data_IF_650867308874
#
_entry.id   IF_650867308874
#
_cell.length_a   1.000
_cell.length_b   1.000
_cell.length_c   1.000
_cell.angle_alpha   90.00
_cell.angle_beta   90.00
_cell.angle_gamma   90.00
#
_symmetry.space_group_name_H-M   'P 1'
#
loop_
_entity.id
_entity.type
_entity.pdbx_description
1 polymer ?
#
# COMPACT_ATOMS: atom_id res chain seq x y z
N UNK A 1 -42.07 -24.61 25.36
CA UNK A 1 -42.97 -24.47 23.82
C UNK A 1 -42.81 -24.60 23.04
N UNK A 2 -41.97 -25.57 22.30
CA UNK A 2 -42.68 -26.14 20.92
C UNK A 2 -42.57 -25.25 19.88
N UNK A 3 -41.77 -25.57 18.37
CA UNK A 3 -41.17 -26.97 17.93
C UNK A 3 -40.96 -26.37 16.45
N UNK A 4 -39.78 -26.70 15.95
CA UNK A 4 -39.20 -27.94 15.74
C UNK A 4 -39.29 -27.53 14.28
N UNK A 5 -38.90 -27.45 12.78
CA UNK A 5 -38.96 -28.86 12.01
C UNK A 5 -38.20 -28.43 10.88
N UNK A 6 -36.85 -29.23 10.56
CA UNK A 6 -36.38 -30.66 9.81
C UNK A 6 -37.15 -30.53 8.59
N UNK A 7 -36.14 -30.89 7.19
CA UNK A 7 -36.08 -31.59 6.24
C UNK A 7 -35.43 -31.20 5.61
N UNK A 8 -34.49 -31.92 5.37
CA UNK A 8 -34.00 -33.40 4.26
C UNK A 8 -33.88 -32.88 2.67
N UNK A 9 -32.83 -33.63 2.61
CA UNK A 9 -32.37 -34.78 1.82
C UNK A 9 -32.95 -35.12 0.42
N UNK A 10 -31.69 -34.93 -0.67
CA UNK A 10 -31.07 -36.36 -0.70
C UNK A 10 -30.35 -36.62 -1.81
N UNK A 11 -29.20 -37.00 -2.07
CA UNK A 11 -28.09 -37.81 -2.92
C UNK A 11 -28.99 -38.82 -3.70
N UNK A 12 -28.74 -38.53 -5.37
CA UNK A 12 -28.94 -39.75 -5.74
C UNK A 12 -27.63 -39.47 -7.15
N UNK A 13 -26.62 -40.91 -7.27
CA UNK A 13 -25.95 -41.33 -8.31
C UNK A 13 -26.76 -42.70 -8.32
N UNK A 14 -27.15 -42.44 -9.81
CA UNK A 14 -27.32 -43.83 -10.75
C UNK A 14 -26.70 -44.03 -11.45
N UNK A 15 -25.45 -45.12 -11.62
CA UNK A 15 -25.24 -45.74 -13.16
C UNK A 15 -26.19 -46.41 -14.02
N UNK A 16 -26.17 -46.33 -15.01
CA UNK A 16 -26.04 -47.82 -15.93
C UNK A 16 -25.50 -47.84 -17.34
N UNK A 17 -24.42 -48.67 -17.63
CA UNK A 17 -23.65 -49.65 -18.12
C UNK A 17 -24.84 -50.33 -19.25
N UNK A 18 -24.65 -50.89 -20.85
CA UNK A 18 -24.96 -52.01 -21.50
C UNK A 18 -24.92 -51.50 -22.81
N UNK A 19 -24.15 -52.11 -23.75
CA UNK A 19 -23.51 -53.40 -24.32
C UNK A 19 -24.65 -52.97 -25.42
N UNK A 20 -23.34 -53.16 -26.63
CA UNK A 20 -24.05 -53.79 -28.17
C UNK A 20 -24.60 -55.01 -28.18
N UNK A 21 -25.22 -55.47 -29.58
CA UNK A 21 -24.89 -56.44 -30.07
C UNK A 21 -24.57 -56.71 -31.49
N UNK A 22 -24.21 -57.07 -32.44
CA UNK A 22 -23.79 -57.61 -33.85
C UNK A 22 -25.04 -57.81 -34.66
N UNK A 23 -24.64 -57.92 -35.77
CA UNK A 23 -24.91 -58.72 -36.82
C UNK A 23 -25.84 -58.67 -38.18
N UNK A 24 -24.80 -58.86 -39.30
CA UNK A 24 -25.11 -59.55 -40.44
C UNK A 24 -26.58 -58.84 -41.39
N UNK A 25 -26.62 -58.67 -42.53
CA UNK A 25 -25.53 -59.48 -43.80
C UNK A 25 -26.33 -59.01 -44.98
N UNK A 26 -25.94 -58.71 -45.88
CA UNK A 26 -25.83 -59.38 -47.16
C UNK A 26 -27.14 -58.59 -48.55
N UNK A 27 -26.25 -58.00 -49.46
CA UNK A 27 -27.39 -58.02 -50.32
C UNK A 27 -26.79 -57.06 -51.57
N UNK A 28 -26.18 -57.57 -52.55
CA UNK A 28 -25.76 -56.37 -53.61
C UNK A 28 -27.16 -56.10 -54.61
N UNK A 29 -27.17 -55.23 -55.32
CA UNK A 29 -27.31 -54.93 -56.64
C UNK A 29 -27.09 -53.39 -57.05
N UNK A 30 -25.74 -53.62 -57.79
CA UNK A 30 -26.11 -51.89 -58.92
C UNK A 30 -27.03 -51.83 -60.01
N UNK A 31 -27.33 -50.81 -60.68
CA UNK A 31 -26.57 -50.28 -61.67
C UNK A 31 -26.69 -48.91 -62.06
N UNK A 32 -25.77 -48.80 -62.42
CA UNK A 32 -25.13 -47.77 -63.69
C UNK A 32 -25.91 -46.57 -63.91
N UNK A 33 -25.83 -45.68 -63.52
CA UNK A 33 -25.73 -44.11 -64.85
C UNK A 33 -25.77 -43.12 -64.65
N UNK A 34 -23.98 -42.88 -65.35
CA UNK A 34 -24.30 -41.98 -66.14
C UNK A 34 -23.96 -40.01 -65.44
N UNK A 35 -23.04 -39.58 -65.58
CA UNK A 35 -22.38 -38.36 -65.74
C UNK A 35 -23.50 -37.37 -65.87
N UNK A 36 -22.85 -36.16 -64.65
CA UNK A 36 -22.64 -35.22 -64.94
C UNK A 36 -21.94 -34.19 -64.05
N UNK A 37 -20.88 -33.44 -64.49
CA UNK A 37 -20.14 -32.49 -62.98
C UNK A 37 -21.05 -31.45 -63.61
N UNK A 38 -21.54 -30.45 -62.45
CA UNK A 38 -20.86 -29.64 -62.04
C UNK A 38 -20.37 -29.33 -61.10
N UNK A 39 -19.13 -28.43 -61.73
CA UNK A 39 -18.16 -27.78 -61.40
C UNK A 39 -18.49 -26.56 -60.07
N UNK A 40 -18.61 -27.05 -58.81
CA UNK A 40 -18.91 -26.25 -57.69
C UNK A 40 -17.64 -25.39 -57.87
N UNK A 41 -17.21 -24.08 -57.44
CA UNK A 41 -16.24 -23.49 -57.37
C UNK A 41 -16.45 -23.15 -55.77
N UNK A 42 -15.39 -23.76 -54.70
CA UNK A 42 -15.74 -23.06 -53.55
C UNK A 42 -14.65 -22.10 -53.34
N UNK A 43 -15.20 -20.66 -53.31
CA UNK A 43 -15.13 -19.46 -52.79
C UNK A 43 -14.90 -19.83 -51.67
N UNK A 44 -13.56 -19.91 -51.07
CA UNK A 44 -12.91 -20.07 -49.57
C UNK A 44 -13.11 -18.21 -49.43
N UNK A 45 -14.23 -17.56 -48.87
CA UNK A 45 -13.97 -16.78 -48.40
C UNK A 45 -12.90 -17.04 -47.14
N UNK A 46 -11.93 -16.49 -46.95
CA UNK A 46 -11.06 -16.17 -45.79
C UNK A 46 -11.46 -14.87 -45.34
N UNK A 47 -12.26 -15.47 -44.05
CA UNK A 47 -12.66 -14.86 -43.09
C UNK A 47 -11.34 -14.72 -42.06
N UNK A 48 -10.74 -13.47 -42.53
CA UNK A 48 -9.78 -12.79 -41.91
C UNK A 48 -10.14 -12.80 -40.70
N UNK A 49 -9.76 -12.99 -39.20
CA UNK A 49 -9.94 -12.88 -38.39
C UNK A 49 -9.39 -11.51 -37.56
N UNK A 50 -9.73 -10.53 -38.03
CA UNK A 50 -9.03 -9.60 -37.27
C UNK A 50 -8.68 -9.20 -35.71
N UNK A 51 -8.05 -9.89 -35.26
CA UNK A 51 -7.31 -9.78 -34.08
C UNK A 51 -7.79 -8.46 -33.86
N UNK A 52 -8.48 -7.63 -33.06
CA UNK A 52 -8.14 -6.22 -32.63
C UNK A 52 -7.36 -6.58 -31.38
N UNK A 53 -5.98 -5.94 -31.65
CA UNK A 53 -4.83 -5.35 -30.70
C UNK A 53 -6.21 -5.20 -29.02
N UNK A 54 -5.82 -6.02 -28.43
CA UNK A 54 -6.57 -5.56 -27.16
C UNK A 54 -5.05 -5.04 -26.49
N UNK A 55 -5.13 -3.61 -26.63
CA UNK A 55 -4.31 -2.65 -26.10
C UNK A 55 -4.64 -2.63 -24.38
N UNK A 56 -4.55 -3.51 -23.42
CA UNK A 56 -4.39 -3.36 -22.33
C UNK A 56 -3.76 -2.11 -22.25
N UNK A 57 -4.04 -1.07 -21.95
CA UNK A 57 -3.41 0.54 -21.27
C UNK A 57 -3.74 0.33 -20.23
N UNK A 58 -2.36 -0.43 -19.29
CA UNK A 58 -2.16 -0.77 -18.07
C UNK A 58 -1.81 0.99 -17.89
N UNK A 59 -3.48 2.01 -17.46
CA UNK A 59 -3.09 3.23 -16.98
C UNK A 59 -2.32 2.93 -15.74
N UNK A 60 -1.04 3.20 -15.22
CA UNK A 60 -0.44 3.16 -14.41
C UNK A 60 -0.63 4.72 -13.63
N UNK A 61 -1.86 4.35 -12.58
CA UNK A 61 -2.29 5.38 -11.63
C UNK A 61 -1.38 5.54 -10.64
N UNK A 62 -1.25 6.36 -10.30
CA UNK A 62 -0.30 7.07 -9.05
C UNK A 62 -1.28 7.22 -8.18
N UNK A 63 -1.13 6.92 -6.96
CA UNK A 63 -2.28 7.25 -5.91
C UNK A 63 -1.28 8.32 -4.97
N UNK A 64 -1.93 9.18 -4.39
CA UNK A 64 -1.33 10.35 -3.62
C UNK A 64 -2.44 10.95 -2.63
N UNK A 65 -2.22 10.25 -1.44
CA UNK A 65 -2.69 10.27 -0.47
C UNK A 65 -2.42 11.78 0.12
N UNK A 66 -3.45 12.40 0.44
CA UNK A 66 -3.27 13.72 0.64
C UNK A 66 -3.85 14.10 1.91
N UNK A 67 -3.43 14.60 3.29
CA UNK A 67 -3.57 15.58 4.11
C UNK A 67 -3.68 16.89 4.40
N UNK A 68 -4.47 17.97 4.65
CA UNK A 68 -4.52 19.18 4.65
C UNK A 68 -5.03 19.69 6.32
N UNK A 69 -4.48 20.41 6.79
CA UNK A 69 -4.48 20.63 7.88
C UNK A 69 -4.30 22.52 8.12
N UNK A 70 -5.16 22.86 9.07
CA UNK A 70 -5.10 24.24 9.41
C UNK A 70 -3.99 24.81 10.54
N UNK A 71 -3.67 26.01 10.55
CA UNK A 71 -2.71 26.58 11.62
C UNK A 71 -2.73 25.86 12.83
N UNK A 72 -3.98 25.74 13.43
CA UNK A 72 -4.09 24.55 14.90
C UNK A 72 -3.55 23.03 14.87
N UNK A 73 -3.28 22.83 12.93
CA UNK A 73 -3.20 21.00 12.93
C UNK A 73 -4.81 20.33 12.93
N UNK A 74 -5.82 20.87 12.72
CA UNK A 74 -6.96 20.18 12.20
C UNK A 74 -7.11 19.73 10.98
N UNK A 75 -7.83 18.76 10.47
CA UNK A 75 -7.61 18.37 9.29
C UNK A 75 -8.83 19.34 8.44
N UNK A 76 -8.64 19.83 7.43
CA UNK A 76 -9.56 20.59 6.62
C UNK A 76 -9.86 19.78 5.64
N UNK A 77 -11.69 19.48 5.75
CA UNK A 77 -12.32 19.19 4.85
C UNK A 77 -13.33 19.60 3.88
N UNK A 78 -13.97 19.05 2.73
CA UNK A 78 -14.86 19.55 2.10
C UNK A 78 -14.35 20.67 0.94
N UNK A 79 -12.79 19.87 0.78
CA UNK A 79 -12.48 20.57 -0.42
C UNK A 79 -12.40 19.31 -1.59
N UNK A 80 -12.73 19.78 -3.36
CA UNK A 80 -13.01 18.95 -4.05
C UNK A 80 -11.49 18.96 -5.20
N UNK A 81 -11.96 18.37 -5.95
CA UNK A 81 -10.79 17.89 -7.15
C UNK A 81 -10.70 19.48 -7.88
N UNK A 82 -11.15 20.01 -7.98
CA UNK A 82 -10.93 21.40 -8.08
C UNK A 82 -10.19 22.27 -7.39
N UNK A 83 -10.03 22.27 -6.75
CA UNK A 83 -9.11 23.01 -5.57
C UNK A 83 -7.39 22.58 -5.55
N UNK A 84 -7.37 20.76 -6.09
CA UNK A 84 -5.83 20.54 -5.67
C UNK A 84 -5.16 20.67 -7.67
N UNK A 85 -4.00 20.94 -6.99
CA UNK A 85 -3.03 21.14 -8.46
C UNK A 85 -1.94 20.07 -7.71
N UNK A 86 -1.43 18.46 -9.07
CA UNK A 86 -0.41 18.22 -8.92
C UNK A 86 0.52 18.36 -9.86
N UNK A 87 1.81 18.11 -9.66
CA UNK A 87 2.70 18.39 -10.76
C UNK A 87 3.65 16.69 -9.81
N UNK A 88 3.89 16.60 -11.17
CA UNK A 88 4.78 15.22 -11.33
C UNK A 88 6.25 16.11 -12.29
N UNK A 89 7.18 16.23 -11.41
CA UNK A 89 8.35 16.25 -12.01
C UNK A 89 8.54 18.10 -12.39
N UNK A 90 7.43 18.99 -11.57
CA UNK A 90 7.15 19.98 -12.17
C UNK A 90 6.02 20.44 -13.16
N UNK A 91 5.75 19.23 -13.79
CA UNK A 91 4.81 19.03 -14.62
C UNK A 91 3.13 18.81 -14.75
N UNK A 92 2.40 20.21 -14.70
CA UNK A 92 1.20 19.73 -13.72
C UNK A 92 0.09 18.59 -14.49
N UNK A 93 -0.08 17.75 -13.73
CA UNK A 93 -1.41 16.86 -13.82
C UNK A 93 -2.63 16.88 -13.68
N UNK A 94 -3.46 16.42 -14.92
CA UNK A 94 -4.64 15.96 -14.58
C UNK A 94 -4.86 14.99 -12.93
N UNK A 95 -5.39 15.97 -12.28
CA UNK A 95 -6.45 15.90 -10.98
C UNK A 95 -7.37 14.20 -10.87
N UNK A 96 -7.46 13.55 -10.08
CA UNK A 96 -8.95 12.63 -9.84
C UNK A 96 -8.72 12.79 -8.06
N UNK A 97 -10.05 12.77 -7.88
CA UNK A 97 -10.29 12.97 -6.38
C UNK A 97 -11.02 11.31 -6.59
N UNK A 98 -10.97 10.55 -5.89
CA UNK A 98 -11.95 9.30 -4.80
C UNK A 98 -12.84 9.66 -4.14
N UNK A 99 -13.79 10.15 -4.07
CA UNK A 99 -14.81 9.87 -2.75
C UNK A 99 -14.95 8.62 -2.19
N UNK A 100 -14.75 8.07 -2.63
CA UNK A 100 -15.22 6.50 -2.26
C UNK A 100 -14.11 5.75 -1.06
N UNK A 101 -12.70 6.37 -1.04
CA UNK A 101 -11.63 6.23 -0.46
C UNK A 101 -11.69 6.23 1.40
N UNK A 102 -12.47 7.05 1.44
CA UNK A 102 -13.57 7.03 2.91
C UNK A 102 -13.47 5.71 3.97
N UNK A 103 -14.51 4.90 3.05
CA UNK A 103 -15.35 4.03 3.37
C UNK A 103 -14.34 2.52 2.55
N UNK A 104 -13.31 2.77 2.16
CA UNK A 104 -12.36 1.21 2.21
C UNK A 104 -12.04 0.75 3.37
N UNK A 105 -11.84 -0.25 3.28
CA UNK A 105 -11.50 -1.61 4.39
C UNK A 105 -9.98 -1.08 4.15
N UNK A 106 -9.07 -1.22 5.53
CA UNK A 106 -7.69 -1.34 5.18
C UNK A 106 -7.06 -2.40 6.05
N UNK A 107 -5.77 -2.80 5.27
CA UNK A 107 -4.75 -3.40 5.94
C UNK A 107 -3.53 -2.73 6.43
N UNK A 108 -3.80 -3.23 7.50
CA UNK A 108 -2.24 -2.37 8.64
C UNK A 108 -1.42 -3.41 9.12
N UNK A 109 -0.01 -2.96 8.47
CA UNK A 109 1.08 -3.49 9.76
C UNK A 109 1.50 -2.67 10.55
N UNK A 110 1.64 -3.07 11.85
CA UNK A 110 1.97 -2.26 13.14
C UNK A 110 3.45 -2.91 12.85
N UNK A 111 4.67 -2.31 12.61
CA UNK A 111 5.89 -2.92 12.62
C UNK A 111 6.35 -2.21 13.61
N UNK A 112 7.10 -3.20 14.95
CA UNK A 112 7.61 -2.33 16.32
C UNK A 112 8.60 -3.01 16.51
N UNK A 113 10.00 -1.88 16.61
CA UNK A 113 11.54 -2.00 17.01
C UNK A 113 11.54 -2.61 18.36
N UNK A 114 12.04 -3.76 18.43
CA UNK A 114 12.14 -4.40 19.43
C UNK A 114 13.39 -4.51 20.02
N UNK A 115 14.56 -3.85 20.02
CA UNK A 115 15.70 -3.92 19.99
C UNK A 115 15.91 -3.58 21.20
N UNK A 116 17.22 -3.37 21.96
CA UNK A 116 17.15 -2.57 23.83
C UNK A 116 17.29 -1.75 23.43
N UNK A 117 17.24 -0.64 23.03
CA UNK A 117 17.48 0.62 22.95
C UNK A 117 15.54 0.93 23.08
N UNK A 118 14.84 -0.13 22.27
CA UNK A 118 13.32 0.34 22.35
C UNK A 118 12.59 0.04 23.02
N UNK A 119 13.16 -1.33 23.89
CA UNK A 119 13.09 -1.65 24.90
C UNK A 119 12.75 -1.05 26.16
N UNK A 120 13.59 0.06 26.68
CA UNK A 120 13.45 0.79 27.52
C UNK A 120 12.40 1.75 26.96
N UNK A 121 12.14 2.21 25.90
CA UNK A 121 11.28 2.64 25.37
C UNK A 121 9.72 2.38 25.85
N UNK A 122 9.50 0.68 25.46
CA UNK A 122 8.47 -0.16 25.66
C UNK A 122 7.00 -0.15 26.80
N UNK A 123 7.94 0.80 28.07
CA UNK A 123 7.07 0.97 29.56
C UNK A 123 6.22 2.19 28.79
N UNK A 124 6.22 2.89 27.97
CA UNK A 124 5.84 4.22 27.54
C UNK A 124 4.78 3.58 26.11
N UNK A 125 5.48 2.50 25.62
CA UNK A 125 4.15 1.81 24.53
C UNK A 125 3.24 0.69 24.62
N UNK A 126 3.46 0.78 25.98
CA UNK A 126 2.66 -0.12 26.59
C UNK A 126 0.90 0.43 26.49
N UNK A 127 -0.15 -0.35 26.17
CA UNK A 127 -1.10 -0.23 26.00
C UNK A 127 -1.48 0.18 24.29
N UNK A 128 -0.51 -0.28 23.58
CA UNK A 128 -1.00 0.19 22.40
C UNK A 128 -1.61 -0.48 21.68
N UNK A 129 -1.79 -1.90 21.58
CA UNK A 129 -3.08 -2.68 21.38
C UNK A 129 -4.78 -1.83 21.85
N UNK A 130 -5.16 -1.88 23.20
CA UNK A 130 -6.32 -0.82 23.43
C UNK A 130 -6.10 0.20 22.56
N UNK A 131 -5.36 1.17 21.99
CA UNK A 131 -5.27 2.44 21.73
C UNK A 131 -5.50 1.90 19.86
N UNK A 132 -5.25 0.45 19.12
CA UNK A 132 -5.43 0.74 17.96
C UNK A 132 -6.92 -0.47 17.75
N UNK A 133 -8.12 -0.14 19.01
CA UNK A 133 -9.35 -0.66 18.55
C UNK A 133 -10.18 0.42 17.49
N UNK A 134 -9.81 1.65 17.38
CA UNK A 134 -10.38 2.43 16.43
C UNK A 134 -9.54 1.93 14.66
N UNK A 135 -8.73 1.66 15.06
CA UNK A 135 -8.39 0.77 13.40
C UNK A 135 -9.15 -0.31 12.85
N UNK A 136 -9.28 -1.10 14.06
CA UNK A 136 -10.08 -2.42 13.94
C UNK A 136 -11.75 -2.17 13.37
N UNK A 137 -12.24 -1.11 14.55
CA UNK A 137 -13.52 -1.01 14.22
C UNK A 137 -14.13 -0.13 13.08
N UNK A 138 -13.24 1.18 13.14
CA UNK A 138 -13.77 2.20 11.68
C UNK A 138 -13.57 1.71 10.25
N UNK A 139 -12.24 0.89 9.89
CA UNK A 139 -11.71 0.23 8.70
C UNK A 139 -12.13 -1.04 8.45
N UNK A 140 -12.96 -1.75 8.92
CA UNK A 140 -13.34 -3.25 9.01
C UNK A 140 -11.72 -3.96 9.03
N UNK A 141 -10.63 -3.39 9.58
CA UNK A 141 -9.31 -3.40 8.80
C UNK A 141 -8.96 -4.50 9.66
N UNK A 142 -7.57 -5.48 8.38
CA UNK A 142 -7.10 -6.33 8.98
C UNK A 142 -5.46 -6.19 9.75
N UNK A 143 -5.65 -6.70 11.04
CA UNK A 143 -4.00 -6.16 11.30
C UNK A 143 -2.78 -7.19 11.41
N UNK A 144 -1.78 -7.05 11.05
CA UNK A 144 -0.63 -8.21 11.02
C UNK A 144 0.77 -7.68 11.89
N UNK A 145 1.07 -7.56 12.88
CA UNK A 145 2.42 -7.56 13.86
C UNK A 145 3.60 -7.88 12.98
N UNK A 146 4.21 -7.28 13.18
CA UNK A 146 5.87 -7.40 13.04
C UNK A 146 6.81 -7.07 13.98
N UNK A 147 7.58 -7.80 14.32
CA UNK A 147 8.87 -7.20 15.57
C UNK A 147 10.14 -7.16 14.46
N UNK A 148 10.71 -5.80 15.23
CA UNK A 148 12.32 -6.07 14.28
C UNK A 148 13.32 -5.65 15.75
N UNK A 149 14.92 -6.16 15.53
CA UNK A 149 15.63 -5.72 15.64
C UNK A 149 16.75 -5.64 14.86
N UNK A 150 17.96 -6.53 14.73
CA UNK A 150 19.05 -7.04 13.82
C UNK A 150 18.44 -7.37 12.87
N UNK A 151 17.69 -8.22 13.21
CA UNK A 151 16.25 -9.36 12.19
C UNK A 151 14.60 -9.03 12.32
N UNK A 152 14.00 -9.04 10.90
CA UNK A 152 12.22 -8.84 10.76
C UNK A 152 11.63 -10.15 11.20
N UNK A 153 10.89 -9.96 11.76
CA UNK A 153 10.03 -11.67 12.29
C UNK A 153 8.47 -10.92 11.91
N UNK A 154 7.81 -11.85 11.79
CA UNK A 154 5.91 -11.61 11.14
C UNK A 154 5.88 -12.09 12.88
N UNK A 155 5.59 -11.78 13.28
CA UNK A 155 5.01 -12.07 14.68
C UNK A 155 3.15 -12.72 14.52
N UNK A 156 2.71 -12.05 13.81
CA UNK A 156 1.05 -12.63 13.67
C UNK A 156 0.82 -11.86 12.23
N UNK A 157 0.01 -12.77 10.88
CA UNK A 157 -0.53 -12.32 9.79
C UNK A 157 -1.73 -11.76 9.86
N UNK A 158 -2.28 -11.12 8.83
CA UNK A 158 -3.33 -10.10 9.22
C UNK A 158 -4.84 -10.90 9.72
N UNK A 159 -4.75 -10.60 10.76
CA UNK A 159 -6.33 -11.03 11.54
C UNK A 159 -7.40 -9.81 11.68
N UNK A 160 -8.01 -9.96 11.59
CA UNK A 160 -9.48 -9.42 12.19
C UNK A 160 -9.44 -9.69 13.68
N UNK A 161 -9.07 -10.45 14.56
CA UNK A 161 -8.99 -10.39 15.68
C UNK A 161 -7.93 -9.67 16.71
N UNK A 162 -8.60 -8.66 17.25
CA UNK A 162 -8.20 -7.88 17.75
C UNK A 162 -7.65 -8.01 19.38
N UNK A 163 -8.13 -9.19 19.91
CA UNK A 163 -7.46 -10.36 21.01
C UNK A 163 -6.43 -10.81 20.92
N UNK A 164 -6.18 -11.45 19.58
CA UNK A 164 -5.22 -12.14 19.08
C UNK A 164 -3.58 -10.57 19.32
N UNK A 165 -3.95 -10.33 17.96
CA UNK A 165 -3.08 -8.97 18.68
C UNK A 165 -2.73 -8.27 19.55
N UNK A 166 -3.79 -8.14 20.70
CA UNK A 166 -3.46 -7.50 21.53
C UNK A 166 -2.40 -8.50 22.73
N UNK A 167 -2.67 -9.34 22.46
CA UNK A 167 -2.23 -10.79 23.87
C UNK A 167 -0.73 -10.90 23.02
N UNK A 168 -0.40 -10.37 21.73
CA UNK A 168 1.18 -10.58 20.83
C UNK A 168 1.63 -9.45 21.08
N UNK A 169 1.26 -8.42 21.23
CA UNK A 169 1.58 -6.89 21.37
C UNK A 169 2.44 -7.01 23.07
N UNK A 170 1.32 -7.72 23.81
CA UNK A 170 2.17 -7.59 25.62
C UNK A 170 3.13 -8.62 25.28
N UNK A 171 3.18 -9.74 24.42
CA UNK A 171 4.04 -10.91 24.64
C UNK A 171 5.41 -10.37 23.79
N UNK A 172 5.49 -9.57 23.41
CA UNK A 172 7.01 -9.02 22.54
C UNK A 172 8.07 -9.32 23.50
N UNK A 173 9.34 -9.58 22.93
CA UNK A 173 10.61 -9.72 24.12
C UNK A 173 11.66 -8.43 23.49
N UNK A 174 12.48 -8.27 24.39
CA UNK A 174 13.80 -7.49 23.91
C UNK A 174 14.25 -8.45 22.95
N UNK A 175 14.79 -7.45 22.46
CA UNK A 175 15.79 -8.39 20.88
C UNK A 175 17.09 -7.53 21.57
N UNK A 176 18.01 -7.73 19.88
CA UNK A 176 19.41 -7.28 20.16
C UNK A 176 19.38 -5.80 20.24
N UNK A 177 20.95 -5.29 19.67
CA UNK A 177 20.77 -4.06 19.98
C UNK A 177 20.80 -3.13 18.46
N UNK A 178 19.79 -3.99 17.48
CA UNK A 178 19.70 -3.81 16.39
C UNK A 178 18.54 -3.01 15.81
N UNK A 179 18.37 -2.13 15.10
CA UNK A 179 17.23 -1.79 14.41
C UNK A 179 17.10 -1.69 13.08
N UNK A 180 16.90 -2.61 12.65
CA UNK A 180 17.05 -3.29 10.96
C UNK A 180 15.52 -2.14 10.23
N UNK A 181 15.42 -1.17 10.21
CA UNK A 181 14.37 -0.21 9.43
C UNK A 181 13.70 -0.70 8.23
N UNK A 182 15.10 -0.53 7.37
CA UNK A 182 15.13 -0.53 6.06
C UNK A 182 14.57 -1.78 5.61
N UNK A 183 15.14 -3.35 6.65
CA UNK A 183 14.67 -4.51 5.87
C UNK A 183 12.97 -4.60 6.56
N UNK A 184 12.81 -4.03 7.85
CA UNK A 184 11.37 -3.69 8.25
C UNK A 184 10.59 -3.30 7.21
N UNK A 185 10.52 -2.34 6.83
CA UNK A 185 9.74 -1.28 5.82
C UNK A 185 9.87 -2.38 4.55
N UNK A 186 10.67 -2.59 3.90
CA UNK A 186 10.58 -3.71 2.75
C UNK A 186 9.64 -4.95 3.56
N UNK A 187 10.07 -5.64 4.32
CA UNK A 187 9.37 -6.65 4.74
C UNK A 187 7.83 -6.26 4.67
N UNK A 188 7.78 -5.36 5.30
CA UNK A 188 6.04 -4.65 5.27
C UNK A 188 5.38 -4.43 4.10
N UNK A 189 5.98 -3.69 3.28
CA UNK A 189 5.43 -3.35 2.15
C UNK A 189 5.42 -4.56 0.83
N UNK A 190 6.01 -5.41 1.30
CA UNK A 190 5.94 -6.54 0.61
C UNK A 190 4.62 -7.72 0.96
N UNK A 191 4.72 -7.64 2.61
CA UNK A 191 3.44 -8.18 3.54
C UNK A 191 2.08 -7.58 2.60
N UNK A 192 1.85 -6.43 2.69
CA UNK A 192 0.59 -5.48 2.11
C UNK A 192 0.39 -5.71 0.85
N UNK A 193 1.41 -5.51 -0.13
CA UNK A 193 1.32 -6.00 -1.37
C UNK A 193 0.55 -7.36 -1.64
N UNK A 194 0.77 -8.15 -0.72
CA UNK A 194 -0.28 -9.45 -1.10
C UNK A 194 -1.75 -9.02 -0.73
N UNK A 195 -2.36 -8.43 -0.25
CA UNK A 195 -3.47 -7.72 0.31
C UNK A 195 -4.17 -7.83 -0.77
N UNK A 196 -5.68 -7.37 -0.72
CA UNK A 196 -6.60 -7.25 -1.89
C UNK A 196 -6.15 -5.76 -2.34
N UNK A 197 -6.63 -5.60 -3.65
CA UNK A 197 -6.05 -3.98 -3.78
C UNK A 197 -7.11 -3.06 -3.81
N UNK A 198 -8.36 -3.47 -3.15
CA UNK A 198 -9.24 -2.85 -2.75
C UNK A 198 -8.95 -1.83 -1.51
N UNK A 199 -8.11 -2.52 -0.94
CA UNK A 199 -8.03 -1.95 0.27
C UNK A 199 -6.76 -1.10 0.59
N UNK A 200 -7.11 -0.28 1.54
CA UNK A 200 -6.07 0.58 1.94
C UNK A 200 -4.78 0.07 2.76
N UNK A 201 -3.50 0.50 2.26
CA UNK A 201 -1.90 -0.08 2.92
C UNK A 201 -1.72 0.59 3.63
N UNK A 202 -1.58 0.32 5.00
CA UNK A 202 -1.10 1.18 5.98
C UNK A 202 0.02 0.64 6.53
N UNK A 203 1.45 0.82 7.00
CA UNK A 203 2.24 0.63 7.96
C UNK A 203 2.71 1.49 8.70
N UNK A 204 2.15 1.09 9.96
CA UNK A 204 2.27 1.67 11.39
C UNK A 204 3.97 1.42 11.83
N UNK A 205 5.12 1.94 11.70
CA UNK A 205 6.03 1.84 12.15
C UNK A 205 6.35 2.72 13.27
N UNK A 206 6.75 2.03 14.35
CA UNK A 206 7.25 2.34 15.75
C UNK A 206 9.10 1.85 15.92
N UNK A 207 9.70 3.28 16.10
CA UNK A 207 10.87 2.86 16.01
C UNK A 207 11.91 4.15 16.39
N UNK A 208 13.28 3.98 16.30
CA UNK A 208 13.87 4.69 16.33
C UNK A 208 13.83 5.76 14.91
N UNK A 209 14.56 6.52 14.77
CA UNK A 209 15.02 7.16 13.32
C UNK A 209 16.05 6.98 12.91
N UNK A 210 17.17 6.25 13.48
CA UNK A 210 18.94 5.67 12.32
C UNK A 210 18.50 4.52 12.26
N UNK A 211 18.96 3.67 11.23
CA UNK A 211 19.24 2.52 10.81
C UNK A 211 20.09 2.19 10.99
N UNK A 212 20.44 0.83 11.85
CA UNK A 212 21.82 0.56 12.63
C UNK A 212 21.36 -1.58 12.40
N UNK A 213 20.82 -1.91 11.87
CA UNK A 213 20.40 -3.08 11.70
C UNK A 213 20.39 -4.12 10.53
N UNK A 214 19.80 -3.06 9.35
CA UNK A 214 19.59 -3.96 8.59
C UNK A 214 20.81 -4.06 7.67
N UNK A 215 20.41 -5.31 7.15
CA UNK A 215 22.06 -6.23 6.23
C UNK A 215 21.51 -6.99 4.97
N UNK A 216 20.20 -6.87 4.54
CA UNK A 216 19.58 -7.17 3.50
C UNK A 216 18.98 -6.51 2.68
N UNK A 217 18.12 -5.42 3.23
CA UNK A 217 17.79 -4.33 2.84
C UNK A 217 18.93 -3.34 1.81
N UNK A 218 19.26 -2.64 0.83
CA UNK A 218 19.84 -1.61 1.11
C UNK A 218 18.69 -0.68 0.21
N UNK A 219 19.30 0.79 0.98
CA UNK A 219 18.34 2.09 0.97
C UNK A 219 17.72 2.34 -0.50
N UNK A 220 18.55 1.65 -1.75
CA UNK A 220 17.69 1.89 -2.93
C UNK A 220 16.23 0.95 -3.19
N UNK A 221 16.85 0.05 -2.42
CA UNK A 221 15.33 -1.07 -2.90
C UNK A 221 14.33 -0.68 -1.71
N UNK A 222 14.22 0.24 -0.64
CA UNK A 222 13.65 0.85 0.12
C UNK A 222 13.03 1.87 -0.85
N UNK A 223 14.04 2.94 -1.52
CA UNK A 223 12.93 3.83 -2.29
C UNK A 223 11.93 3.13 -3.35
N UNK A 224 12.84 1.81 -3.70
CA UNK A 224 12.00 1.23 -5.11
C UNK A 224 10.74 0.99 -4.50
N UNK A 225 10.69 0.15 -3.31
CA UNK A 225 9.72 -0.51 -2.77
C UNK A 225 8.91 0.33 -2.51
N UNK A 226 8.38 1.23 -1.76
CA UNK A 226 7.98 2.36 -0.91
C UNK A 226 7.16 3.08 -2.69
N UNK A 227 8.45 3.76 -3.31
CA UNK A 227 7.92 4.14 -4.41
C UNK A 227 6.92 3.40 -5.60
N UNK A 228 7.12 2.17 -5.51
CA UNK A 228 6.49 1.48 -6.20
C UNK A 228 4.46 0.87 -5.88
N UNK A 229 5.04 0.97 -4.14
CA UNK A 229 3.78 0.43 -3.64
C UNK A 229 2.77 1.98 -3.08
N UNK A 230 1.35 1.36 -3.11
CA UNK A 230 0.60 2.79 -2.44
C UNK A 230 0.39 2.25 -0.99
N UNK A 231 1.60 1.60 -0.34
CA UNK A 231 1.36 1.95 1.04
C UNK A 231 1.57 3.36 1.74
N UNK A 232 0.97 4.10 2.63
CA UNK A 232 1.46 5.07 3.89
C UNK A 232 2.06 4.40 4.80
N UNK A 233 2.94 5.26 4.72
CA UNK A 233 4.07 4.54 6.13
C UNK A 233 3.55 6.03 6.98
N UNK A 234 2.99 5.55 8.47
CA UNK A 234 3.21 6.24 9.57
C UNK A 234 4.23 5.87 10.19
N UNK A 235 5.13 6.80 10.82
CA UNK A 235 6.11 6.53 11.96
C UNK A 235 6.27 7.10 13.30
N UNK A 236 5.78 6.52 14.03
CA UNK A 236 5.78 7.47 15.72
C UNK A 236 7.44 6.86 16.30
N UNK A 237 8.31 7.77 16.20
CA UNK A 237 9.73 8.25 16.46
C UNK A 237 9.94 8.17 17.71
N UNK A 238 10.65 7.43 18.68
CA UNK A 238 11.00 7.81 20.07
C UNK A 238 12.73 8.11 19.96
N UNK A 239 13.19 8.82 20.57
CA UNK A 239 14.45 9.53 20.56
C UNK A 239 15.47 8.91 21.67
N UNK A 240 16.59 8.32 21.73
CA UNK A 240 17.14 7.93 22.66
C UNK A 240 17.75 8.69 23.54
N UNK A 241 17.69 10.01 23.04
CA UNK A 241 18.77 11.56 23.43
C UNK A 241 17.73 12.45 23.56
N UNK A 242 17.77 13.32 24.30
CA UNK A 242 17.00 14.61 24.32
C UNK A 242 18.09 15.42 23.02
N UNK A 243 19.20 15.63 23.24
CA UNK A 243 19.75 16.07 21.77
C UNK A 243 18.86 15.91 20.62
N UNK A 244 18.73 15.05 20.16
CA UNK A 244 17.94 14.38 19.39
C UNK A 244 16.36 15.08 18.66
N UNK A 245 15.60 15.50 19.93
CA UNK A 245 14.50 16.11 20.12
C UNK A 245 14.73 17.40 19.89
N UNK A 246 15.63 18.42 20.64
CA UNK A 246 16.08 19.41 20.44
C UNK A 246 16.60 20.08 18.93
N UNK A 247 17.30 19.24 18.04
CA UNK A 247 17.80 19.24 16.76
C UNK A 247 16.39 18.85 15.47
N UNK A 248 15.45 18.22 16.28
CA UNK A 248 13.73 18.52 15.37
C UNK A 248 13.42 19.54 15.20
N UNK A 249 13.10 19.59 16.96
CA UNK A 249 11.98 20.87 16.93
C UNK A 249 12.77 22.16 16.38
N UNK A 250 14.15 22.08 16.45
CA UNK A 250 14.58 23.12 15.58
C UNK A 250 14.62 23.24 14.09
N UNK A 251 14.76 21.99 13.37
CA UNK A 251 14.79 21.58 12.65
C UNK A 251 13.63 21.97 11.15
N UNK A 252 12.39 22.17 12.06
CA UNK A 252 11.18 22.27 11.80
C UNK A 252 11.08 22.93 10.04
N UNK A 253 12.04 24.30 10.38
CA UNK A 253 11.78 25.45 9.01
C UNK A 253 12.96 25.42 8.26
N UNK A 254 13.76 24.20 7.81
CA UNK A 254 14.64 23.83 7.00
C UNK A 254 15.08 22.97 5.70
N UNK A 255 13.80 22.03 5.93
CA UNK A 255 13.51 20.91 5.18
C UNK A 255 12.86 20.77 4.07
N UNK A 256 11.79 22.37 3.62
CA UNK A 256 11.26 22.50 2.63
C UNK A 256 12.12 22.66 1.67
N UNK A 257 13.10 23.26 2.03
CA UNK A 257 14.34 23.56 0.77
C UNK A 257 14.65 22.25 0.14
N UNK A 258 14.47 21.11 0.77
CA UNK A 258 15.17 19.79 0.02
C UNK A 258 14.75 19.34 -1.56
N UNK A 259 13.22 19.90 -1.71
CA UNK A 259 12.43 19.32 -2.73
C UNK A 259 12.07 20.48 -3.73
N UNK A 260 13.06 21.47 -3.66
CA UNK A 260 12.73 22.51 -4.36
C UNK A 260 13.96 22.90 -5.74
N UNK A 261 14.29 21.24 -5.51
CA UNK A 261 15.30 21.24 -6.35
C UNK A 261 14.52 20.88 -8.14
N UNK A 262 15.16 21.65 -9.13
CA UNK A 262 14.57 21.14 -10.55
C UNK A 262 14.57 19.36 -10.57
N UNK A 263 13.89 18.74 -11.19
CA UNK A 263 13.74 17.34 -11.29
C UNK A 263 14.66 16.57 -11.97
N UNK A 264 15.79 16.23 -11.65
CA UNK A 264 16.66 15.00 -12.39
C UNK A 264 16.89 13.92 -11.72
N UNK A 265 16.64 13.20 -12.53
CA UNK A 265 16.69 11.30 -11.73
C UNK A 265 17.49 11.26 -10.82
N UNK A 266 18.70 11.47 -11.33
CA UNK A 266 19.97 11.14 -10.62
C UNK A 266 19.64 12.54 -8.96
N UNK A 267 19.20 13.17 -9.25
CA UNK A 267 19.21 14.30 -8.07
C UNK A 267 18.05 13.78 -6.97
N UNK A 268 17.05 13.46 -7.81
CA UNK A 268 15.90 13.06 -6.88
C UNK A 268 16.42 11.83 -6.18
N UNK A 269 16.77 10.72 -6.66
CA UNK A 269 17.15 9.73 -6.20
C UNK A 269 18.39 10.03 -4.73
N UNK A 270 19.44 10.91 -5.11
CA UNK A 270 20.31 11.42 -4.26
C UNK A 270 19.38 11.65 -3.09
N UNK A 271 18.78 12.83 -3.21
CA UNK A 271 18.14 13.68 -2.30
C UNK A 271 17.19 12.44 -1.49
N UNK A 272 16.63 11.51 -1.84
CA UNK A 272 16.02 10.67 -1.15
C UNK A 272 17.21 9.55 -0.17
N UNK A 273 17.89 9.40 -0.60
CA UNK A 273 19.24 8.63 0.08
C UNK A 273 19.92 9.50 1.04
N UNK A 274 20.07 11.02 0.80
CA UNK A 274 20.49 11.95 1.93
C UNK A 274 19.24 12.17 3.26
N UNK A 275 18.21 12.28 2.43
CA UNK A 275 17.01 12.07 3.54
C UNK A 275 16.96 11.01 4.26
N UNK A 276 17.09 9.78 3.93
CA UNK A 276 16.79 8.60 4.48
C UNK A 276 18.44 8.38 5.50
N UNK A 277 19.18 8.70 5.43
CA UNK A 277 20.66 9.01 6.08
C UNK A 277 20.60 9.80 7.20
N UNK A 278 19.89 11.06 6.82
CA UNK A 278 19.83 11.97 8.45
C UNK A 278 18.29 11.56 9.28
N UNK A 279 17.36 11.02 8.95
CA UNK A 279 16.06 10.15 9.65
C UNK A 279 15.57 9.47 8.62
N UNK A 280 15.75 8.37 8.25
CA UNK A 280 15.20 6.96 8.01
C UNK A 280 13.68 7.25 7.74
N UNK A 281 13.18 6.95 9.08
CA UNK A 281 11.57 6.96 9.33
C UNK A 281 11.23 8.02 8.98
N UNK A 282 11.81 9.53 9.14
CA UNK A 282 10.73 10.31 8.63
C UNK A 282 10.76 10.38 6.77
N UNK A 283 12.27 10.53 6.24
CA UNK A 283 11.62 10.09 4.72
C UNK A 283 10.98 9.69 4.14
N UNK A 284 10.99 8.11 4.79
CA UNK A 284 9.81 6.84 4.74
C UNK A 284 8.34 7.41 4.58
N UNK A 285 8.52 8.30 5.52
CA UNK A 285 7.12 8.35 6.16
C UNK A 285 6.37 9.83 4.89
N UNK A 286 7.28 10.74 4.54
CA UNK A 286 7.31 11.81 3.38
C UNK A 286 7.13 11.55 2.17
N UNK A 287 7.76 10.24 1.86
CA UNK A 287 7.79 10.28 0.65
C UNK A 287 6.56 8.96 0.35
N UNK A 288 5.96 8.64 1.31
CA UNK A 288 4.43 7.71 1.19
C UNK A 288 3.47 8.56 1.73
N UNK A 289 3.56 10.18 1.80
CA UNK A 289 2.35 10.96 2.03
C UNK A 289 1.89 10.40 3.56
N UNK A 290 2.82 9.81 4.28
CA UNK A 290 2.25 9.58 5.62
C UNK A 290 2.68 10.37 6.54
N UNK A 291 2.94 10.07 7.86
CA UNK A 291 3.16 11.53 8.85
C UNK A 291 4.44 10.70 9.68
N UNK A 292 5.17 11.72 9.84
CA UNK A 292 6.48 11.12 10.92
C UNK A 292 6.06 12.24 12.38
N UNK A 293 5.93 11.35 13.45
CA UNK A 293 5.56 12.03 15.19
C UNK A 293 6.91 11.75 15.81
N UNK A 294 7.40 12.51 16.63
CA UNK A 294 8.18 11.81 17.67
C UNK A 294 7.35 12.16 18.95
N UNK A 295 7.89 11.00 19.60
CA UNK A 295 7.63 10.97 21.51
C UNK A 295 8.32 10.88 22.46
N UNK A 296 8.34 11.77 23.20
CA UNK A 296 9.24 11.10 24.19
C UNK A 296 8.40 10.92 25.69
N UNK A 297 7.11 11.08 25.96
CA UNK A 297 7.04 10.20 26.99
C UNK A 297 5.22 9.51 26.32
N UNK A 298 4.94 8.91 27.52
CA UNK A 298 3.68 7.88 27.37
C UNK A 298 2.68 8.33 26.63
N UNK A 299 2.37 10.12 27.52
CA UNK A 299 1.13 10.54 27.18
C UNK A 299 1.27 11.14 25.66
N UNK A 300 2.32 11.37 25.19
CA UNK A 300 2.71 11.74 23.50
C UNK A 300 2.68 10.67 22.77
N UNK A 301 3.26 9.78 22.94
CA UNK A 301 2.72 8.59 22.34
C UNK A 301 1.49 8.24 22.10
N UNK A 302 -0.23 8.25 23.53
CA UNK A 302 -0.79 8.12 23.31
C UNK A 302 -1.72 9.24 22.43
N UNK A 303 -1.31 10.31 22.64
CA UNK A 303 -2.18 11.51 21.38
C UNK A 303 -1.49 11.03 19.89
N UNK A 304 -0.58 11.20 19.58
CA UNK A 304 0.15 10.64 18.50
C UNK A 304 0.03 9.46 17.73
N UNK A 305 -1.20 8.35 19.00
CA UNK A 305 -1.65 7.28 18.20
C UNK A 305 -3.38 7.68 17.92
N UNK A 306 -3.38 8.54 18.53
CA UNK A 306 -4.79 9.13 18.50
C UNK A 306 -4.86 9.83 16.62
N UNK A 307 -3.92 10.82 16.76
CA UNK A 307 -3.88 11.14 15.51
C UNK A 307 -3.76 10.53 14.67
N UNK A 308 -2.95 9.79 14.13
CA UNK A 308 -2.66 8.57 13.83
C UNK A 308 -3.92 8.24 13.34
N UNK A 309 -5.20 7.74 14.50
CA UNK A 309 -6.19 6.78 14.03
C UNK A 309 -7.21 8.05 13.37
N UNK A 310 -7.39 9.12 13.75
CA UNK A 310 -8.34 10.28 13.40
C UNK A 310 -7.60 10.87 11.76
N UNK A 311 -6.57 10.83 11.58
CA UNK A 311 -5.74 11.12 10.35
C UNK A 311 -5.91 10.19 9.08
N UNK A 312 -5.70 8.64 9.38
CA UNK A 312 -6.01 7.74 8.68
C UNK A 312 -7.40 7.93 7.61
N UNK A 313 -8.89 8.35 8.46
CA UNK A 313 -9.91 7.98 7.96
C UNK A 313 -9.86 9.88 7.36
N UNK A 314 -9.05 10.71 7.53
CA UNK A 314 -9.29 12.41 7.05
C UNK A 314 -8.46 12.68 5.55
N UNK A 315 -8.35 11.43 4.57
CA UNK A 315 -7.13 11.80 3.77
C UNK A 315 -8.19 12.04 2.41
N UNK A 316 -7.95 12.81 1.81
CA UNK A 316 -7.90 13.11 0.43
C UNK A 316 -7.06 12.31 -0.06
N UNK A 317 -7.98 10.94 -1.24
CA UNK A 317 -6.83 10.00 -2.41
C UNK A 317 -7.32 10.84 -3.10
N UNK A 318 -5.74 11.51 -3.75
CA UNK A 318 -5.73 11.70 -5.12
C UNK A 318 -4.98 10.92 -5.95
N UNK A 319 -5.60 10.86 -7.25
CA UNK A 319 -4.98 10.15 -7.95
C UNK A 319 -4.57 11.24 -9.08
N UNK A 320 -3.37 10.94 -10.11
CA UNK A 320 -3.48 10.91 -11.61
C UNK A 320 -2.54 9.75 -12.27
N UNK A 321 -2.62 9.78 -13.75
CA UNK A 321 -1.85 9.16 -14.46
C UNK A 321 -0.73 9.92 -15.26
N UNK A 322 0.46 9.32 -15.13
CA UNK A 322 1.51 9.52 -15.66
C UNK A 322 1.73 9.87 -17.30
N UNK A 323 1.82 10.46 -17.87
CA UNK A 323 1.94 10.73 -19.15
C UNK A 323 3.88 10.53 -19.78
N UNK A 324 4.10 9.28 -20.53
CA UNK A 324 5.15 8.94 -20.42
C UNK A 324 6.57 8.96 -19.93
N UNK A 325 6.20 8.22 -18.42
CA UNK A 325 6.99 8.22 -17.40
C UNK A 325 7.93 7.58 -17.62
N UNK A 326 9.31 8.58 -17.23
CA UNK A 326 10.94 7.99 -17.32
C UNK A 326 10.61 6.94 -16.12
N UNK A 327 11.60 5.60 -16.85
CA UNK A 327 12.41 4.56 -15.35
C UNK A 327 13.22 5.38 -14.52
N UNK A 328 12.80 5.27 -12.80
CA UNK A 328 13.16 5.89 -11.99
C UNK A 328 12.27 6.32 -10.95
N UNK A 329 12.62 7.24 -9.74
CA UNK A 329 12.08 7.82 -9.37
C UNK A 329 11.75 9.21 -9.78
N UNK A 330 10.59 9.74 -9.56
CA UNK A 330 9.89 10.68 -9.85
C UNK A 330 9.22 11.61 -8.35
N UNK A 331 9.09 12.79 -8.70
CA UNK A 331 8.90 13.35 -8.01
C UNK A 331 7.42 14.42 -7.60
N UNK A 332 6.53 14.26 -6.73
CA UNK A 332 5.30 15.02 -6.71
C UNK A 332 5.53 15.64 -5.91
N UNK A 333 4.87 16.69 -6.07
CA UNK A 333 3.85 18.07 -5.45
C UNK A 333 2.83 18.10 -5.58
N UNK A 334 2.39 18.11 -4.23
CA UNK A 334 0.73 18.88 -4.21
C UNK A 334 0.32 19.68 -3.59
N UNK A 335 -0.48 20.72 -4.57
CA UNK A 335 -0.62 22.30 -3.67
C UNK A 335 -2.20 22.43 -4.19
N UNK A 336 -2.45 23.42 -2.82
CA UNK A 336 -3.83 23.98 -3.59
C UNK A 336 -4.04 25.13 -4.37
N UNK A 337 -4.97 25.36 -5.32
CA UNK A 337 -4.90 26.38 -5.98
C UNK A 337 -5.45 27.97 -5.50
N UNK A 338 -6.57 27.54 -4.26
CA UNK A 338 -6.23 29.16 -3.30
C UNK A 338 -5.78 29.06 -2.67
N UNK A 339 -4.16 29.33 -2.03
CA UNK A 339 -3.89 29.06 -0.59
C UNK A 339 -4.28 29.83 0.03
N UNK A 340 -4.44 28.90 0.79
CA UNK A 340 -5.44 28.82 2.55
C UNK A 340 -4.42 29.67 3.47
N UNK A 341 -4.78 30.33 4.11
CA UNK A 341 -3.67 30.72 5.00
C UNK A 341 -3.18 29.78 6.46
N UNK A 342 -1.70 29.57 6.29
CA UNK A 342 -1.27 29.09 7.32
C UNK A 342 -1.50 27.33 7.26
N UNK A 343 -2.42 26.61 5.92
CA UNK A 343 -2.14 25.10 6.01
C UNK A 343 -0.98 24.30 5.73
N UNK A 344 -1.17 23.39 6.07
CA UNK A 344 -0.10 22.00 5.94
C UNK A 344 -0.73 21.17 5.36
N UNK A 345 0.34 20.92 3.05
CA UNK A 345 -0.58 19.70 3.03
C UNK A 345 1.09 18.67 3.28
N UNK A 346 0.21 17.24 3.65
CA UNK A 346 1.42 16.64 3.75
C UNK A 346 0.98 15.15 2.88
N UNK A 347 1.41 15.33 1.60
CA UNK A 347 1.20 14.57 0.29
C UNK A 347 1.94 12.76 0.26
N UNK A 348 1.96 12.50 -0.75
CA UNK A 348 3.47 11.77 -1.31
C UNK A 348 4.11 12.53 -1.99
N UNK A 349 5.66 12.35 -1.44
CA UNK A 349 6.28 13.30 -2.48
C UNK A 349 6.86 12.67 -3.54
N UNK A 350 7.15 11.74 -3.78
CA UNK A 350 7.72 10.47 -5.06
C UNK A 350 6.89 9.42 -5.15
N UNK A 351 6.86 8.81 -6.34
CA UNK A 351 6.66 7.38 -6.64
C UNK A 351 7.50 7.03 -7.93
N UNK A 352 7.81 5.58 -7.93
CA UNK A 352 8.75 4.78 -9.08
C UNK A 352 8.29 4.06 -9.85
N UNK A 353 8.29 4.81 -11.36
CA UNK A 353 7.76 4.36 -12.92
C UNK A 353 8.77 3.34 -13.09
N UNK A 354 8.15 2.44 -13.27
CA UNK A 354 8.94 0.95 -13.98
C UNK A 354 9.56 1.15 -15.87
N UNK A 355 8.68 2.42 -16.19
CA UNK A 355 9.27 2.68 -17.54
C UNK A 355 8.26 2.03 -18.42
N UNK A 356 7.95 2.24 -19.52
CA UNK A 356 7.03 1.63 -20.68
C UNK A 356 8.10 0.58 -21.22
N UNK A 357 8.26 -0.83 -21.13
CA UNK A 357 8.77 -1.86 -22.09
C UNK A 357 8.16 -1.48 -23.45
N UNK A 358 8.79 -1.35 -24.37
CA UNK A 358 8.80 -0.98 -25.66
C UNK A 358 8.11 -2.16 -26.32
#
# INVERSE_FOLDING_TARGET
MVVTAISHIVSLKTLAKAEAPDSLGCGIIFPMFTRIYPLLLLLVSGASAQQTPNLRVQSNVVLVPTLVKDAEGHVVYGLTQSDFVIEDDGAEQAVYLDQSAESEPASVVVAVQTGRRAWREYSRMRGIGPMLTPVFDQLRSRVALVEFDSHVRLVENFSDDETSIYEDLKNLQAGDNGAAIRDAVDFSVRLLEKEPADRQRVLLLVSENRDHGSHVTKTDDVVAAIGNSNTVVYALAFSPSLSQVLDTERGVNRDEAYWDAPPDIIGTLLMARNAMKKNITKAIAEMTGGEYELFTTRKGFEVRLVDFNNHLHSRYVLSFAPQEPHPGLHQIQVRLKQSLPRTTILSRTSYWAMGTIP
#
